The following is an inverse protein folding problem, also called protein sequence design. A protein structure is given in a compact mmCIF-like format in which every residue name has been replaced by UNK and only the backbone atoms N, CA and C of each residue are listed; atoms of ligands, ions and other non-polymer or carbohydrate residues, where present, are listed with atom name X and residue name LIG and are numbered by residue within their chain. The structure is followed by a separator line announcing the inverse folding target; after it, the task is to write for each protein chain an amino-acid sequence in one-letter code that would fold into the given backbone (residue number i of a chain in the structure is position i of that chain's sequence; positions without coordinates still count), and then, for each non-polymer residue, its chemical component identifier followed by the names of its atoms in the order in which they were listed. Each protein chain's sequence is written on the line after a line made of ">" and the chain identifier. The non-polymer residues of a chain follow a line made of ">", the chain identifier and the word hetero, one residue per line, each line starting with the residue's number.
data_IF_842128448257
#
_entry.id   IF_842128448257
#
_cell.length_a   1.000
_cell.length_b   1.000
_cell.length_c   1.000
_cell.angle_alpha   90.00
_cell.angle_beta   90.00
_cell.angle_gamma   90.00
#
_symmetry.space_group_name_H-M   'P 1'
#
loop_
_entity.id
_entity.type
_entity.pdbx_description
1 polymer ?
#
# COMPACT_ATOMS: atom_id res chain seq x y z
N UNK A 1 -30.05 -32.54 -27.03
CA UNK A 1 -29.85 -32.60 -25.65
C UNK A 1 -28.08 -32.64 -25.23
N UNK A 2 -27.30 -33.21 -26.16
CA UNK A 2 -26.32 -32.66 -25.68
C UNK A 2 -25.79 -31.41 -26.00
N UNK A 3 -26.20 -30.69 -26.67
CA UNK A 3 -25.74 -29.38 -27.24
C UNK A 3 -26.39 -28.57 -26.07
N UNK A 4 -27.33 -28.95 -24.77
CA UNK A 4 -27.47 -27.91 -23.99
C UNK A 4 -26.32 -28.33 -23.05
N UNK A 5 -26.14 -29.54 -22.72
CA UNK A 5 -24.74 -30.03 -21.58
C UNK A 5 -23.98 -29.33 -21.69
N UNK A 6 -23.33 -29.32 -23.21
CA UNK A 6 -21.95 -28.47 -23.34
C UNK A 6 -22.13 -27.41 -23.29
N UNK A 7 -23.63 -25.96 -23.62
CA UNK A 7 -23.78 -25.01 -23.29
C UNK A 7 -23.71 -24.55 -21.69
N UNK A 8 -24.00 -25.54 -21.11
CA UNK A 8 -24.32 -25.35 -19.42
C UNK A 8 -22.68 -25.62 -19.04
N UNK A 9 -22.31 -26.55 -19.46
CA UNK A 9 -20.57 -26.38 -18.98
C UNK A 9 -19.64 -25.06 -19.28
N UNK A 10 -19.89 -24.55 -20.03
CA UNK A 10 -19.15 -23.46 -20.71
C UNK A 10 -19.72 -22.22 -19.77
N UNK A 11 -20.85 -22.07 -19.47
CA UNK A 11 -21.56 -21.31 -18.49
C UNK A 11 -21.14 -21.26 -16.93
N UNK A 12 -20.62 -23.06 -16.59
CA UNK A 12 -20.24 -22.81 -15.12
C UNK A 12 -18.81 -21.96 -14.89
N UNK A 13 -18.03 -22.94 -16.35
CA UNK A 13 -16.58 -22.38 -16.34
C UNK A 13 -16.21 -21.10 -16.40
N UNK A 14 -17.58 -20.04 -16.85
CA UNK A 14 -17.39 -18.27 -16.77
C UNK A 14 -17.25 -17.49 -15.78
N UNK A 15 -17.55 -18.11 -14.58
CA UNK A 15 -17.74 -17.51 -13.61
C UNK A 15 -16.69 -17.70 -12.06
N UNK A 16 -15.14 -17.91 -12.61
CA UNK A 16 -14.54 -18.21 -12.13
C UNK A 16 -13.39 -16.96 -12.03
N UNK A 17 -13.40 -15.92 -12.78
CA UNK A 17 -12.26 -14.78 -12.60
C UNK A 17 -13.00 -13.09 -11.86
N UNK A 18 -13.37 -13.14 -10.43
CA UNK A 18 -13.67 -12.03 -10.53
C UNK A 18 -13.33 -11.77 -9.06
N UNK A 19 -12.05 -12.38 -9.01
CA UNK A 19 -10.61 -12.06 -7.60
C UNK A 19 -10.70 -10.70 -7.87
N UNK A 20 -10.83 -9.53 -6.90
CA UNK A 20 -10.75 -8.11 -7.42
C UNK A 20 -9.21 -7.92 -7.21
N UNK A 21 -7.83 -8.36 -8.12
CA UNK A 21 -6.96 -7.87 -8.28
C UNK A 21 -6.44 -6.67 -7.87
N UNK A 22 -6.68 -6.28 -6.46
CA UNK A 22 -6.08 -4.82 -6.07
C UNK A 22 -4.47 -4.98 -6.56
N UNK A 23 -4.93 -3.39 -7.70
CA UNK A 23 -3.77 -3.88 -8.52
C UNK A 23 -2.52 -3.43 -8.23
N UNK A 24 -1.67 -4.78 -8.19
CA UNK A 24 0.31 -4.48 -7.70
C UNK A 24 0.54 -3.01 -8.53
N UNK A 25 0.81 -2.21 -7.47
CA UNK A 25 1.54 -0.78 -8.50
C UNK A 25 2.20 -0.30 -7.67
N UNK A 26 3.19 0.06 -7.92
CA UNK A 26 4.12 1.03 -7.74
C UNK A 26 3.22 2.72 -7.56
N UNK A 27 3.42 2.97 -5.94
CA UNK A 27 3.07 4.51 -5.94
C UNK A 27 4.74 5.24 -5.52
N UNK A 28 5.33 5.01 -5.99
CA UNK A 28 6.46 5.62 -5.83
C UNK A 28 7.08 6.32 -7.38
N UNK A 29 7.66 7.14 -8.00
CA UNK A 29 8.22 7.06 -9.38
C UNK A 29 9.52 6.85 -8.73
N UNK A 30 10.24 6.48 -8.05
CA UNK A 30 11.33 5.96 -7.76
C UNK A 30 11.73 4.61 -7.52
N UNK A 31 10.75 3.72 -7.77
CA UNK A 31 11.31 2.43 -7.02
C UNK A 31 11.84 2.06 -8.41
N UNK A 32 12.10 1.91 -9.58
CA UNK A 32 13.21 2.00 -10.29
C UNK A 32 14.55 1.81 -9.60
N UNK A 33 14.82 3.42 -9.25
CA UNK A 33 16.34 3.74 -8.70
C UNK A 33 16.57 2.60 -7.60
N UNK A 34 15.22 2.67 -6.66
CA UNK A 34 15.35 2.00 -5.35
C UNK A 34 15.77 0.55 -5.44
N UNK A 35 15.14 0.03 -6.01
CA UNK A 35 15.01 -1.32 -6.73
C UNK A 35 17.11 -1.64 -7.25
N UNK A 36 17.53 -0.18 -7.74
CA UNK A 36 18.78 -0.60 -8.51
C UNK A 36 20.06 0.04 -6.97
N UNK A 37 19.20 0.36 -6.08
CA UNK A 37 20.22 0.46 -5.33
C UNK A 37 19.74 -0.35 -4.02
N UNK A 38 19.32 -1.30 -4.07
CA UNK A 38 19.06 -2.64 -3.38
C UNK A 38 18.17 -2.86 -2.13
N UNK A 39 17.21 -1.30 -2.11
CA UNK A 39 16.36 -1.40 -1.72
C UNK A 39 15.45 -2.41 -1.30
N UNK A 40 15.01 -2.74 -2.12
CA UNK A 40 14.08 -3.99 -2.22
C UNK A 40 14.46 -5.55 -1.12
N UNK A 41 15.84 -5.30 -0.82
CA UNK A 41 16.52 -6.52 -0.17
C UNK A 41 17.36 -5.95 1.10
N UNK A 42 16.82 -5.02 1.33
CA UNK A 42 17.63 -4.12 2.71
C UNK A 42 17.06 -4.53 3.98
N UNK A 43 17.95 -5.00 5.30
CA UNK A 43 17.49 -4.91 6.38
C UNK A 43 17.05 -4.19 7.21
N UNK A 44 16.91 -2.85 6.64
CA UNK A 44 16.42 -1.89 7.37
C UNK A 44 14.82 -2.05 7.16
N UNK A 45 14.08 -2.28 8.22
CA UNK A 45 12.72 -2.16 8.65
C UNK A 45 12.24 -1.11 7.94
N UNK A 46 12.22 0.03 8.30
CA UNK A 46 11.88 1.17 8.10
C UNK A 46 11.36 0.93 6.43
N UNK A 47 12.60 1.15 5.59
CA UNK A 47 13.08 0.68 3.93
C UNK A 47 12.19 -0.50 3.99
N UNK A 48 12.28 -1.06 4.48
CA UNK A 48 11.66 -2.54 3.59
C UNK A 48 10.51 -2.27 3.91
N UNK A 49 9.69 -1.88 4.80
CA UNK A 49 8.34 -0.99 4.75
C UNK A 49 7.82 -0.32 4.09
N UNK A 50 8.62 0.71 2.96
CA UNK A 50 8.99 1.50 2.68
C UNK A 50 8.52 0.75 1.46
N UNK A 51 9.38 -0.08 0.29
CA UNK A 51 9.65 -0.75 -0.19
C UNK A 51 8.05 -1.82 -0.38
N UNK A 52 7.48 -2.21 0.37
CA UNK A 52 6.60 -3.31 0.45
C UNK A 52 5.35 -2.56 0.21
N UNK A 53 5.12 -1.31 0.41
CA UNK A 53 4.02 -0.41 0.12
C UNK A 53 4.22 0.39 -0.71
N UNK A 54 5.35 1.17 -0.92
CA UNK A 54 5.28 1.92 -2.23
C UNK A 54 6.18 1.60 -3.45
N UNK A 55 6.17 0.30 -3.62
CA UNK A 55 7.22 -0.49 -4.72
C UNK A 55 6.84 -1.51 -4.61
N UNK A 56 5.85 -2.15 -4.11
CA UNK A 56 5.25 -3.08 -4.62
C UNK A 56 5.77 -4.38 -5.78
N UNK A 57 5.63 -3.56 -6.72
CA UNK A 57 5.14 -4.07 -8.06
C UNK A 57 6.84 -4.37 -8.30
N UNK A 58 7.21 -3.01 -8.44
CA UNK A 58 9.00 -2.97 -8.50
C UNK A 58 9.97 -4.33 -7.57
N UNK A 59 9.40 -4.18 -6.64
CA UNK A 59 10.09 -5.12 -5.66
C UNK A 59 10.06 -7.05 -5.71
N UNK A 60 8.80 -7.01 -6.18
CA UNK A 60 8.22 -8.24 -6.73
C UNK A 60 7.24 -8.62 -5.43
N UNK A 61 6.86 -7.76 -4.45
CA UNK A 61 6.65 -7.64 -3.11
C UNK A 61 4.78 -8.28 -2.96
N UNK A 62 3.97 -8.45 -4.86
CA UNK A 62 2.60 -8.51 -4.91
C UNK A 62 2.39 -9.88 -3.95
N UNK A 63 2.92 -10.76 -4.02
CA UNK A 63 2.46 -12.08 -3.32
C UNK A 63 3.18 -12.07 -2.31
N UNK A 64 3.64 -11.51 -1.35
CA UNK A 64 4.51 -11.70 -0.13
C UNK A 64 3.42 -11.55 1.18
N UNK A 65 2.26 -11.17 1.16
CA UNK A 65 1.17 -11.15 2.40
C UNK A 65 0.40 -12.73 2.29
N UNK A 66 1.54 -13.05 3.93
CA UNK A 66 0.72 -14.02 4.22
C UNK A 66 -0.28 -13.73 5.34
N UNK A 67 -1.07 -14.90 5.74
CA UNK A 67 -2.53 -14.74 6.35
C UNK A 67 -2.87 -15.27 7.72
N UNK A 68 -1.92 -13.47 8.04
CA UNK A 68 -2.39 -13.21 8.80
C UNK A 68 -2.83 -11.09 8.95
N UNK A 69 -1.87 -11.18 7.41
CA UNK A 69 -2.08 -9.48 7.16
C UNK A 69 -2.96 -9.00 6.04
N UNK A 70 -4.32 -9.38 6.58
CA UNK A 70 -5.23 -9.31 5.88
C UNK A 70 -5.47 -8.46 6.54
N UNK A 71 -5.27 -8.21 7.76
CA UNK A 71 -5.92 -7.66 8.78
C UNK A 71 -5.27 -6.08 8.75
N UNK A 72 -4.11 -5.20 8.28
CA UNK A 72 -3.21 -4.71 7.85
C UNK A 72 -3.75 -3.80 6.91
N UNK A 73 -5.29 -3.34 6.46
CA UNK A 73 -5.99 -2.36 6.18
C UNK A 73 -4.66 -1.63 5.02
N UNK A 74 -4.20 -3.16 4.13
CA UNK A 74 -3.79 -1.85 3.13
C UNK A 74 -3.95 -1.57 1.77
N UNK A 75 -5.20 -1.28 1.62
CA UNK A 75 -5.86 -0.15 1.25
C UNK A 75 -5.91 0.92 2.44
N UNK A 76 -5.23 2.26 2.54
CA UNK A 76 -5.50 3.31 3.18
C UNK A 76 -6.95 3.14 3.73
N UNK A 77 -7.42 2.41 5.03
CA UNK A 77 -8.36 3.14 5.22
C UNK A 77 -8.22 4.50 5.31
N UNK A 78 -9.31 5.33 4.67
CA UNK A 78 -9.05 6.42 4.51
C UNK A 78 -9.35 7.78 5.60
N UNK A 79 -10.38 6.70 6.59
CA UNK A 79 -10.35 7.56 7.52
C UNK A 79 -9.66 7.46 9.22
N UNK A 80 -8.82 6.76 8.94
CA UNK A 80 -7.76 6.44 10.20
C UNK A 80 -6.42 7.23 10.31
N UNK A 81 -6.85 8.25 11.26
CA UNK A 81 -5.85 9.19 12.00
C UNK A 81 -4.44 8.86 12.47
N UNK A 82 -3.30 7.73 11.93
CA UNK A 82 -2.59 7.04 12.48
C UNK A 82 -1.40 7.40 11.43
N UNK A 83 0.01 7.19 12.17
CA UNK A 83 1.35 7.00 11.44
C UNK A 83 2.13 5.65 11.22
N UNK A 84 2.15 5.28 10.26
CA UNK A 84 2.21 4.01 9.63
C UNK A 84 4.07 3.54 9.59
N UNK A 85 4.65 4.70 9.69
CA UNK A 85 5.68 4.38 10.07
C UNK A 85 7.13 4.74 11.37
N UNK A 86 7.51 4.60 11.72
CA UNK A 86 8.53 5.03 12.85
C UNK A 86 9.67 6.31 12.71
N UNK A 87 9.74 6.77 11.84
CA UNK A 87 10.12 7.67 11.31
C UNK A 87 9.61 9.03 11.44
N UNK A 88 8.01 8.91 11.30
CA UNK A 88 7.23 10.15 11.01
C UNK A 88 8.15 11.54 11.93
N UNK A 89 8.29 10.78 13.47
CA UNK A 89 9.37 12.24 14.46
C UNK A 89 10.67 12.99 13.18
N UNK A 90 11.00 11.90 13.29
CA UNK A 90 12.59 12.62 12.24
C UNK A 90 12.17 13.33 10.95
N UNK A 91 11.28 13.42 9.78
CA UNK A 91 10.40 13.88 8.93
C UNK A 91 10.12 14.57 9.24
N UNK A 92 9.27 14.76 10.56
CA UNK A 92 8.57 16.00 10.91
C UNK A 92 9.80 17.32 11.41
N UNK A 93 10.69 16.89 12.47
CA UNK A 93 12.01 17.62 12.40
C UNK A 93 12.65 18.24 11.31
N UNK A 94 12.80 17.36 10.64
CA UNK A 94 13.82 17.70 8.99
C UNK A 94 12.95 17.78 7.87
N UNK A 95 11.70 18.68 8.91
CA UNK A 95 10.97 19.59 7.88
C UNK A 95 10.26 18.97 6.46
N UNK A 96 10.05 17.40 6.92
CA UNK A 96 9.66 16.55 5.11
C UNK A 96 7.91 17.53 5.27
N UNK A 97 6.94 17.43 6.66
CA UNK A 97 5.99 17.92 6.68
C UNK A 97 5.55 19.14 5.77
N UNK A 98 6.47 20.03 5.32
CA UNK A 98 6.57 21.33 4.89
C UNK A 98 7.11 21.57 3.26
N UNK A 99 7.79 20.58 3.07
CA UNK A 99 8.78 20.45 2.06
C UNK A 99 7.73 20.35 0.40
N UNK A 100 8.48 21.22 -0.32
CA UNK A 100 7.82 21.41 -1.55
C UNK A 100 8.07 20.37 -2.60
N UNK A 101 9.63 19.46 -1.92
CA UNK A 101 9.96 18.26 -2.56
C UNK A 101 9.07 16.81 -3.00
N UNK A 102 8.60 17.18 -4.16
CA UNK A 102 7.23 15.99 -3.98
C UNK A 102 7.91 14.73 -3.76
N UNK A 103 8.68 13.95 -3.78
CA UNK A 103 9.59 12.72 -3.00
C UNK A 103 8.73 12.25 -1.48
N UNK A 104 9.57 13.16 -0.85
CA UNK A 104 9.51 14.00 0.34
C UNK A 104 8.29 13.95 0.98
N UNK A 105 7.26 14.37 0.06
CA UNK A 105 5.92 14.82 0.19
C UNK A 105 5.32 13.78 0.39
N UNK A 106 5.51 12.72 -0.88
CA UNK A 106 4.04 11.78 -0.77
C UNK A 106 4.92 10.77 0.38
N UNK A 107 6.01 10.39 0.43
CA UNK A 107 6.39 9.48 1.85
C UNK A 107 5.80 10.28 3.33
N UNK A 108 5.34 11.47 3.54
CA UNK A 108 5.16 12.19 4.54
C UNK A 108 3.90 11.64 4.69
N UNK A 109 3.21 12.00 3.37
CA UNK A 109 1.62 12.01 3.33
C UNK A 109 0.89 11.18 3.17
N UNK A 110 1.34 9.63 2.98
CA UNK A 110 0.71 8.51 3.22
C UNK A 110 1.52 7.60 4.48
N UNK A 111 2.29 7.96 5.15
CA UNK A 111 2.95 7.01 5.97
C UNK A 111 3.03 7.96 7.32
N UNK A 112 2.95 9.49 7.28
CA UNK A 112 3.16 10.19 9.05
C UNK A 112 2.07 10.98 8.88
N UNK A 113 0.62 10.76 8.44
CA UNK A 113 -0.68 11.28 8.57
C UNK A 113 -0.55 12.05 9.74
N UNK A 114 -0.47 11.63 10.88
CA UNK A 114 -0.79 11.90 12.60
C UNK A 114 0.07 12.81 12.62
N UNK A 115 1.60 12.55 12.42
CA UNK A 115 2.28 13.31 12.82
C UNK A 115 2.79 14.49 12.04
N UNK A 116 2.53 14.37 10.58
CA UNK A 116 2.54 15.79 9.99
C UNK A 116 1.09 16.77 9.48
N UNK A 117 0.23 16.10 10.79
CA UNK A 117 -1.23 16.47 10.57
C UNK A 117 -1.95 16.60 9.20
N UNK A 118 -1.93 15.54 8.57
CA UNK A 118 -2.58 15.95 7.10
C UNK A 118 -4.00 15.33 7.63
N UNK A 119 -4.34 14.66 9.08
CA UNK A 119 -5.35 14.37 9.67
C UNK A 119 -6.05 14.55 10.79
N UNK A 120 -7.58 14.14 11.14
CA UNK A 120 -7.60 14.45 12.62
C UNK A 120 -8.09 13.38 12.96
N UNK A 121 -8.37 12.37 14.19
CA UNK A 121 -8.94 11.22 14.60
C UNK A 121 -10.52 11.86 14.27
N UNK A 122 -11.21 10.93 13.60
CA UNK A 122 -12.86 11.12 13.41
C UNK A 122 -13.46 11.46 15.83
N UNK A 123 -13.56 12.09 15.58
CA UNK A 123 -14.82 11.84 17.09
C UNK A 123 -15.44 11.36 16.81
N UNK A 124 -15.93 10.32 17.65
CA UNK A 124 -17.10 9.25 17.97
C UNK A 124 -18.24 10.33 18.59
N UNK A 125 -19.16 10.60 17.51
CA UNK A 125 -20.21 11.24 17.63
C UNK A 125 -21.13 9.87 18.52
N UNK A 126 -20.79 10.05 19.91
CA UNK A 126 -22.11 9.28 20.68
C UNK A 126 -23.16 9.89 20.41
N UNK A 127 -23.90 9.05 19.86
CA UNK A 127 -25.58 9.00 19.65
C UNK A 127 -26.25 7.85 19.99
#
# INVERSE_FOLDING_TARGET
>A
MLLYAFIALILHNALAEGRGTKLCEDLSPQCASYQKNGWCKTSDRDVLYFMKTDCRNTCNFCNELTEPERDWGFIPNEGECIDRSHLCTFYERSGWCTTAEINKKMIVTRNCKKTCRFCSPKSEENF
#
